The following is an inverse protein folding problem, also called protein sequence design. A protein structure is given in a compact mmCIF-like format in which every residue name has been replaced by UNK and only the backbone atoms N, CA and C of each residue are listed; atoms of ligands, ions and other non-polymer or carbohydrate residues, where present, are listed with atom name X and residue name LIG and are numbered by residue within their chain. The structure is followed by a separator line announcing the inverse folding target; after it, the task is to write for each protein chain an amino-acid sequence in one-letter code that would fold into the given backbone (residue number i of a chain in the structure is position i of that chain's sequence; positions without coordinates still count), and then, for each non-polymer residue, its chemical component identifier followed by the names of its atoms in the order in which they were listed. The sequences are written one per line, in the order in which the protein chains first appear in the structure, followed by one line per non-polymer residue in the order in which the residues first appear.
data_IF_031557649134
#
_entry.id   IF_031557649134
#
_cell.length_a   1.000
_cell.length_b   1.000
_cell.length_c   1.000
_cell.angle_alpha   90.00
_cell.angle_beta   90.00
_cell.angle_gamma   90.00
#
_symmetry.space_group_name_H-M   'P 1'
#
loop_
_entity.id
_entity.type
_entity.pdbx_description
1 polymer ?
#
# COMPACT_ATOMS: atom_id res chain seq x y z
N UNK A 1 1.67 29.02 12.04
CA UNK A 1 2.04 27.95 11.77
C UNK A 1 2.46 28.09 10.67
N UNK A 2 3.73 27.37 10.14
CA UNK A 2 4.53 27.04 9.48
C UNK A 2 4.00 26.60 8.14
N UNK A 3 3.41 27.19 7.17
CA UNK A 3 2.74 26.49 5.85
C UNK A 3 2.98 25.69 4.77
N UNK A 4 3.06 24.24 5.12
CA UNK A 4 3.55 23.53 4.68
C UNK A 4 3.37 23.08 3.22
N UNK A 5 4.08 22.62 1.79
CA UNK A 5 3.37 22.41 0.62
C UNK A 5 2.37 21.22 0.88
N UNK A 6 1.11 21.17 0.68
CA UNK A 6 0.24 20.34 0.59
C UNK A 6 0.46 19.30 0.23
N UNK A 7 0.26 17.63 0.73
CA UNK A 7 0.18 16.24 -0.21
C UNK A 7 -0.69 16.35 -1.30
N UNK A 8 -1.00 16.85 -2.46
CA UNK A 8 -1.33 16.39 -3.16
C UNK A 8 -1.43 15.43 -4.23
N UNK A 9 -0.51 14.51 -3.91
CA UNK A 9 -0.31 13.72 -5.07
C UNK A 9 0.74 11.98 -4.10
N UNK A 10 -0.11 11.11 -4.88
CA UNK A 10 0.48 10.08 -4.37
C UNK A 10 0.86 8.83 -5.87
N UNK A 11 1.71 8.33 -5.20
CA UNK A 11 1.92 7.02 -6.14
C UNK A 11 2.02 6.28 -5.60
N UNK A 12 1.21 4.67 -6.60
CA UNK A 12 1.02 3.59 -6.35
C UNK A 12 1.89 2.66 -7.17
N UNK A 13 2.91 1.57 -6.64
CA UNK A 13 3.64 0.98 -7.65
C UNK A 13 2.86 -0.12 -7.48
N UNK A 14 2.15 -0.59 -9.04
CA UNK A 14 1.83 -1.43 -9.26
C UNK A 14 2.34 -2.48 -10.44
N UNK A 15 3.74 -2.33 -10.45
CA UNK A 15 4.50 -2.87 -11.49
C UNK A 15 5.19 -4.50 -11.22
N UNK A 16 5.01 -4.91 -9.80
CA UNK A 16 5.50 -6.06 -9.25
C UNK A 16 4.79 -7.17 -10.14
N UNK A 17 5.91 -8.43 -10.33
CA UNK A 17 5.26 -9.75 -11.03
C UNK A 17 4.18 -10.53 -9.90
N UNK A 18 4.11 -10.09 -8.73
CA UNK A 18 3.34 -10.95 -8.23
C UNK A 18 3.29 -12.34 -7.85
N UNK A 19 4.86 -13.01 -8.00
CA UNK A 19 5.01 -14.24 -7.83
C UNK A 19 5.12 -14.96 -7.04
N UNK A 20 4.63 -14.64 -5.91
CA UNK A 20 3.92 -15.37 -4.43
C UNK A 20 2.59 -15.69 -4.83
N UNK A 21 2.04 -15.69 -6.09
CA UNK A 21 0.02 -16.17 -6.25
C UNK A 21 0.48 -16.66 -7.36
N UNK A 22 1.72 -16.94 -8.23
CA UNK A 22 1.66 -17.81 -9.07
C UNK A 22 0.98 -19.76 -9.09
N UNK A 23 -0.50 -19.63 -10.03
CA UNK A 23 -0.27 -19.48 -11.33
C UNK A 23 -0.97 -18.26 -11.23
N UNK A 24 -2.26 -17.89 -10.76
CA UNK A 24 -2.60 -17.02 -11.34
C UNK A 24 -2.57 -15.55 -11.64
N UNK A 25 -1.36 -15.29 -10.73
CA UNK A 25 -0.74 -14.05 -11.39
C UNK A 25 0.09 -14.42 -12.94
N UNK A 26 -0.39 -15.07 -13.76
CA UNK A 26 0.23 -15.31 -15.09
C UNK A 26 -0.53 -14.37 -15.80
N UNK A 27 -1.80 -14.34 -15.45
CA UNK A 27 -2.69 -14.06 -16.40
C UNK A 27 -3.93 -12.66 -15.86
N UNK A 28 -3.17 -12.29 -14.15
CA UNK A 28 -3.96 -11.32 -13.02
C UNK A 28 -3.46 -10.65 -12.06
N UNK A 29 -3.18 -9.19 -12.27
CA UNK A 29 -1.95 -8.37 -11.75
C UNK A 29 -2.47 -9.20 -10.62
N UNK A 30 -1.42 -9.13 -9.29
CA UNK A 30 -1.62 -9.48 -7.78
C UNK A 30 -2.61 -8.28 -7.71
N UNK A 31 -2.51 -7.10 -7.53
CA UNK A 31 -3.20 -5.80 -6.98
C UNK A 31 -4.32 -5.84 -7.43
N UNK A 32 -5.23 -6.91 -8.63
CA UNK A 32 -6.28 -7.13 -8.96
C UNK A 32 -7.37 -8.60 -8.47
N UNK A 33 -6.21 -9.01 -7.29
CA UNK A 33 -6.52 -10.38 -6.58
C UNK A 33 -7.71 -9.60 -5.74
N UNK A 34 -9.29 -10.58 -5.54
CA UNK A 34 -9.89 -9.28 -4.96
C UNK A 34 -9.74 -9.64 -3.08
N UNK A 35 -10.62 -9.27 -2.42
CA UNK A 35 -10.71 -9.10 -0.98
C UNK A 35 -12.34 -9.10 -1.25
N UNK A 36 -12.90 -10.36 -0.63
CA UNK A 36 -14.19 -10.51 -0.99
C UNK A 36 -14.77 -9.90 -2.58
N UNK A 37 -15.35 -9.19 -2.70
CA UNK A 37 -15.75 -8.67 -3.93
C UNK A 37 -14.89 -7.20 -4.71
N UNK A 38 -13.91 -6.86 -4.10
CA UNK A 38 -13.16 -5.75 -4.18
C UNK A 38 -11.92 -5.97 -4.49
N UNK A 39 -11.36 -5.49 -5.81
CA UNK A 39 -9.87 -5.29 -5.52
C UNK A 39 -9.33 -5.08 -4.73
N UNK A 40 -7.92 -5.83 -4.07
CA UNK A 40 -6.69 -5.23 -3.56
C UNK A 40 -6.41 -3.49 -3.74
N UNK A 41 -6.25 -3.17 -4.76
CA UNK A 41 -6.22 -1.89 -4.86
C UNK A 41 -6.99 -0.63 -5.02
N UNK A 42 -8.58 -1.16 -5.15
CA UNK A 42 -9.61 -0.74 -5.20
C UNK A 42 -9.80 0.09 -3.56
N UNK A 43 -9.22 -0.66 -2.30
CA UNK A 43 -9.01 -0.25 -1.09
C UNK A 43 -8.00 0.76 -0.60
N UNK A 44 -6.74 0.63 -1.47
CA UNK A 44 -6.17 1.19 -1.25
C UNK A 44 -5.77 3.05 -2.04
N UNK A 45 -6.81 2.72 -3.28
CA UNK A 45 -7.02 4.43 -3.61
C UNK A 45 -8.09 4.77 -3.04
N UNK A 46 -9.08 4.30 -2.25
CA UNK A 46 -10.05 4.60 -1.41
C UNK A 46 -9.46 5.40 -0.24
N UNK A 47 -8.51 5.01 0.41
CA UNK A 47 -7.88 5.15 1.70
C UNK A 47 -6.73 6.78 1.11
N UNK A 48 -6.66 6.45 -0.20
CA UNK A 48 -5.61 7.80 -0.71
C UNK A 48 -6.77 9.15 -1.08
N UNK A 49 -7.97 9.12 -1.52
CA UNK A 49 -9.06 9.78 -2.20
C UNK A 49 -9.10 10.18 -0.48
N UNK A 50 -9.71 9.33 0.66
CA UNK A 50 -9.88 9.75 1.65
C UNK A 50 -9.30 10.51 2.19
N UNK A 51 -7.60 10.87 1.85
CA UNK A 51 -6.94 11.15 2.72
C UNK A 51 -6.92 12.51 1.73
N UNK A 52 -7.31 12.76 0.85
CA UNK A 52 -7.52 13.91 0.39
C UNK A 52 -6.23 14.26 -0.72
N UNK A 53 -5.96 13.57 -1.24
CA UNK A 53 -4.98 13.09 -2.75
C UNK A 53 -5.87 13.71 -3.85
N UNK A 54 -5.17 14.45 -4.36
CA UNK A 54 -6.03 14.88 -5.67
C UNK A 54 -5.75 14.44 -7.27
N UNK A 55 -4.45 13.61 -7.20
CA UNK A 55 -3.41 12.55 -8.27
C UNK A 55 -2.88 11.86 -8.14
N UNK A 56 -3.68 10.53 -8.65
CA UNK A 56 -2.90 9.38 -8.05
C UNK A 56 -1.93 8.82 -9.13
N UNK A 57 -0.98 8.76 -9.16
CA UNK A 57 0.14 7.90 -10.11
C UNK A 57 0.38 6.72 -10.20
N UNK A 58 -0.34 5.95 -10.68
CA UNK A 58 -0.29 4.23 -11.29
C UNK A 58 0.99 3.53 -11.66
N UNK A 59 1.65 3.13 -11.43
CA UNK A 59 3.08 2.80 -11.97
C UNK A 59 3.11 1.33 -12.31
N UNK A 60 2.54 1.40 -13.64
CA UNK A 60 2.82 -0.54 -13.75
C UNK A 60 3.49 -0.79 -14.98
N UNK A 61 3.74 -2.25 -14.78
CA UNK A 61 4.24 -2.95 -16.27
C UNK A 61 3.13 -3.30 -17.48
N UNK A 62 4.12 -3.70 -18.06
CA UNK A 62 3.31 -3.76 -19.33
C UNK A 62 2.63 -5.09 -19.21
N UNK A 63 1.60 -4.99 -19.93
CA UNK A 63 0.74 -6.23 -19.53
C UNK A 63 -0.38 -6.18 -18.41
N UNK A 64 -0.17 -5.20 -17.60
CA UNK A 64 -1.12 -4.86 -16.58
C UNK A 64 -2.47 -4.01 -16.79
N UNK A 65 -2.72 -4.15 -18.24
CA UNK A 65 -3.64 -3.61 -18.85
C UNK A 65 -5.23 -4.04 -18.25
N UNK A 66 -5.65 -4.78 -17.61
CA UNK A 66 -6.65 -5.11 -16.45
C UNK A 66 -6.94 -3.98 -15.47
N UNK A 67 -6.10 -3.52 -15.05
CA UNK A 67 -5.46 -2.35 -13.46
C UNK A 67 -6.37 -1.03 -14.29
N UNK A 68 -5.96 -0.65 -15.49
CA UNK A 68 -6.23 0.70 -16.23
C UNK A 68 -7.84 0.36 -16.40
N UNK A 69 -7.89 -0.85 -17.33
CA UNK A 69 -9.78 -0.86 -17.95
C UNK A 69 -10.74 -1.12 -16.29
N UNK A 70 -10.17 -1.45 -15.51
CA UNK A 70 -10.97 -1.26 -14.19
C UNK A 70 -11.16 -0.03 -13.33
N UNK A 71 -10.02 0.88 -13.14
CA UNK A 71 -10.31 2.54 -13.60
C UNK A 71 -11.25 3.05 -14.09
N UNK A 72 -11.58 3.09 -15.78
CA UNK A 72 -12.34 3.50 -16.31
C UNK A 72 -13.34 2.86 -16.65
N UNK A 73 -14.19 3.86 -17.37
CA UNK A 73 -15.97 4.04 -17.39
C UNK A 73 -16.70 2.68 -18.40
N UNK A 74 -17.13 2.33 -17.88
CA UNK A 74 -17.76 1.40 -18.67
C UNK A 74 -19.52 1.25 -19.20
N UNK A 75 -19.71 2.29 -20.16
CA UNK A 75 -20.82 2.63 -20.54
C UNK A 75 -21.95 1.98 -21.22
N UNK A 76 -21.63 0.66 -21.65
CA UNK A 76 -21.99 -0.55 -21.92
C UNK A 76 -22.72 -1.29 -20.72
N UNK A 77 -21.66 -1.57 -19.84
CA UNK A 77 -22.24 -2.23 -18.59
C UNK A 77 -23.27 -1.75 -17.44
N UNK A 78 -22.97 0.09 -17.84
CA UNK A 78 -24.12 0.75 -16.87
C UNK A 78 -25.38 0.83 -17.70
N UNK A 79 -25.40 0.77 -19.03
CA UNK A 79 -26.33 0.73 -19.68
C UNK A 79 -27.18 -0.53 -19.86
N UNK A 80 -26.78 -1.62 -19.54
CA UNK A 80 -27.56 -3.06 -19.54
C UNK A 80 -28.27 -2.93 -17.88
N UNK A 81 -26.93 -2.55 -16.84
CA UNK A 81 -27.70 -2.64 -15.72
C UNK A 81 -28.72 -1.86 -15.59
N UNK A 82 -28.75 -0.58 -16.12
CA UNK A 82 -29.83 0.60 -15.99
C UNK A 82 -30.99 -0.19 -16.91
N UNK A 83 -31.06 -1.35 -17.34
CA UNK A 83 -32.11 -1.60 -18.17
C UNK A 83 -32.82 -3.07 -17.18
N UNK A 84 -32.20 -3.45 -16.32
CA UNK A 84 -32.23 -5.00 -15.53
C UNK A 84 -32.80 -4.15 -14.18
N UNK A 85 -33.44 -3.39 -14.07
CA UNK A 85 -33.55 -3.06 -12.03
C UNK A 85 -32.58 -2.92 -11.45
N UNK A 86 -30.99 -2.88 -12.10
CA UNK A 86 -30.03 -3.17 -11.62
C UNK A 86 -29.20 -1.92 -10.83
N UNK A 87 -30.50 -1.20 -9.96
CA UNK A 87 -29.69 0.16 -9.56
C UNK A 87 -28.88 0.15 -7.98
N UNK A 88 -28.98 -1.09 -7.36
CA UNK A 88 -27.46 -1.15 -6.57
C UNK A 88 -26.88 -1.69 -7.24
N UNK A 89 -26.51 -2.42 -8.28
CA UNK A 89 -25.38 -2.72 -9.28
C UNK A 89 -24.55 -1.57 -9.75
N UNK A 90 -25.68 -0.34 -10.12
CA UNK A 90 -25.13 0.38 -10.51
C UNK A 90 -24.31 1.30 -9.82
N UNK A 91 -24.98 1.25 -8.59
CA UNK A 91 -23.67 2.40 -7.47
C UNK A 91 -22.58 1.81 -7.17
N UNK A 92 -22.63 0.54 -7.51
CA UNK A 92 -21.52 -0.10 -6.92
C UNK A 92 -20.52 0.07 -8.20
N UNK A 93 -20.90 -0.09 -9.71
CA UNK A 93 -19.88 0.18 -10.70
C UNK A 93 -19.46 1.58 -10.63
N UNK A 94 -20.52 2.81 -10.39
CA UNK A 94 -20.20 4.10 -10.10
C UNK A 94 -19.22 4.98 -8.94
N UNK A 95 -19.25 3.82 -7.52
CA UNK A 95 -18.66 4.51 -6.94
C UNK A 95 -16.93 3.78 -7.14
N UNK A 96 -16.74 3.01 -8.23
CA UNK A 96 -15.62 2.59 -8.34
C UNK A 96 -14.86 4.21 -8.58
N UNK A 97 -13.68 4.64 -8.07
CA UNK A 97 -13.07 6.27 -8.77
C UNK A 97 -12.23 5.92 -9.97
N UNK A 98 -13.18 6.52 -10.62
CA UNK A 98 -12.87 6.70 -12.27
C UNK A 98 -11.78 7.65 -12.48
N UNK A 99 -11.30 7.85 -13.89
CA UNK A 99 -10.25 8.35 -14.70
C UNK A 99 -9.84 9.51 -14.51
N UNK A 100 -10.14 10.40 -14.42
CA UNK A 100 -10.06 11.68 -14.10
C UNK A 100 -8.74 12.34 -12.80
N UNK A 101 -8.79 11.43 -11.50
CA UNK A 101 -7.75 11.39 -10.59
C UNK A 101 -6.49 10.28 -10.65
N UNK A 102 -6.75 9.16 -11.66
CA UNK A 102 -6.01 8.28 -11.60
C UNK A 102 -5.11 8.14 -13.35
N UNK A 103 -3.98 8.86 -13.06
CA UNK A 103 -2.68 8.66 -14.22
C UNK A 103 -1.79 7.00 -14.54
N UNK A 104 -1.29 6.91 -15.40
CA UNK A 104 -0.68 6.07 -15.38
C UNK A 104 0.62 5.92 -16.50
N UNK A 105 2.40 5.73 -15.12
CA UNK A 105 3.19 5.30 -15.85
C UNK A 105 3.84 4.19 -15.89
N UNK A 106 4.84 3.72 -16.64
CA UNK A 106 4.70 2.47 -17.48
C UNK A 106 6.07 2.31 -16.57
N UNK A 107 6.37 1.15 -16.13
CA UNK A 107 7.75 0.75 -15.29
C UNK A 107 8.35 -0.40 -16.74
N UNK A 108 9.33 -0.20 -17.51
CA UNK A 108 9.42 -0.84 -18.55
C UNK A 108 10.34 -2.08 -18.14
N UNK A 109 11.54 -2.04 -16.72
CA UNK A 109 12.14 -2.98 -16.47
C UNK A 109 11.85 -2.97 -14.89
N UNK A 110 11.64 -4.56 -14.10
CA UNK A 110 10.98 -4.60 -12.91
C UNK A 110 12.29 -4.43 -12.18
N UNK A 111 12.88 -3.07 -12.11
CA UNK A 111 14.12 -2.63 -11.14
C UNK A 111 14.09 -1.95 -9.45
N UNK A 112 13.05 -2.62 -9.29
CA UNK A 112 12.50 -2.63 -7.54
C UNK A 112 11.57 -1.49 -7.37
N UNK A 113 11.32 -1.33 -5.80
CA UNK A 113 10.72 -0.43 -5.98
C UNK A 113 10.66 1.22 -5.84
N UNK A 114 12.28 1.53 -5.89
CA UNK A 114 12.46 2.59 -5.45
C UNK A 114 13.09 3.15 -7.29
N UNK A 115 13.10 2.35 -8.51
CA UNK A 115 12.98 2.42 -9.63
C UNK A 115 11.32 2.83 -10.51
N UNK A 116 10.46 2.11 -9.41
CA UNK A 116 8.80 2.38 -9.93
C UNK A 116 9.01 3.74 -9.47
N UNK A 117 9.10 4.32 -8.19
CA UNK A 117 9.11 5.60 -7.46
C UNK A 117 9.87 6.45 -8.57
N UNK A 118 11.08 6.43 -9.11
CA UNK A 118 11.71 7.05 -9.47
C UNK A 118 10.90 7.64 -10.91
N UNK A 119 10.76 6.27 -11.77
CA UNK A 119 9.72 5.90 -12.80
C UNK A 119 8.70 7.59 -12.88
N UNK A 120 7.68 7.59 -11.99
CA UNK A 120 7.09 9.02 -11.42
C UNK A 120 7.52 10.05 -11.54
N UNK A 121 8.77 10.34 -11.33
CA UNK A 121 9.11 11.56 -10.93
C UNK A 121 8.63 13.15 -11.90
N UNK A 122 8.33 12.59 -13.03
CA UNK A 122 7.91 13.51 -14.08
C UNK A 122 6.43 13.94 -13.35
N UNK A 123 5.37 13.00 -13.06
CA UNK A 123 4.13 13.35 -12.95
C UNK A 123 4.19 13.95 -11.88
N UNK A 124 5.36 13.70 -10.42
CA UNK A 124 5.44 14.36 -9.16
C UNK A 124 5.26 15.54 -9.24
N UNK A 125 6.63 15.94 -9.95
CA UNK A 125 7.29 17.56 -9.86
C UNK A 125 8.15 17.43 -8.58
N UNK A 126 8.31 18.87 -8.32
CA UNK A 126 9.04 19.27 -7.19
C UNK A 126 8.52 19.65 -6.12
N UNK A 127 7.00 18.73 -5.81
CA UNK A 127 5.93 18.56 -4.30
C UNK A 127 6.21 17.95 -3.73
N UNK A 128 5.92 17.56 -2.12
CA UNK A 128 6.35 16.64 -1.70
C UNK A 128 5.01 15.92 -2.06
N UNK A 129 5.14 14.18 -1.58
CA UNK A 129 4.22 13.33 -2.21
C UNK A 129 3.87 11.81 -1.56
N UNK A 130 2.93 11.22 -1.50
CA UNK A 130 2.93 9.86 -0.85
C UNK A 130 3.38 8.80 -1.47
N UNK A 131 3.54 7.56 -1.17
CA UNK A 131 3.82 6.37 -1.82
C UNK A 131 3.01 5.64 -1.04
N UNK A 132 2.07 4.75 -1.77
CA UNK A 132 1.51 4.04 -1.22
C UNK A 132 1.65 2.53 -1.50
N UNK A 133 1.76 1.45 -0.89
CA UNK A 133 1.67 0.31 -1.67
C UNK A 133 0.33 -0.74 -1.54
N UNK A 134 0.37 -0.93 -2.91
CA UNK A 134 -1.78 -1.29 -3.32
C UNK A 134 -1.23 -3.06 -2.20
N UNK A 135 -0.49 -3.72 -1.70
CA UNK A 135 -0.74 -5.05 -0.92
C UNK A 135 -0.99 -5.05 0.31
N UNK A 136 -0.28 -3.67 1.13
CA UNK A 136 -0.55 -3.54 2.34
C UNK A 136 -1.99 -2.47 2.75
N UNK A 137 -2.80 -3.27 2.96
CA UNK A 137 -4.00 -2.91 3.20
C UNK A 137 -4.65 -2.65 4.94
N UNK A 138 -4.83 -1.21 4.84
CA UNK A 138 -4.83 -0.84 6.55
C UNK A 138 -6.46 -0.13 6.81
N UNK A 139 -6.96 -0.79 7.79
CA UNK A 139 -8.52 -0.72 7.87
C UNK A 139 -7.96 0.17 9.07
N UNK A 140 -9.35 1.60 9.24
CA UNK A 140 -9.13 2.56 10.14
C UNK A 140 -10.07 3.66 9.48
N UNK A 141 -10.55 4.57 10.64
CA UNK A 141 -10.91 5.58 10.23
C UNK A 141 -10.71 6.81 11.56
N UNK A 142 -9.95 7.89 11.10
CA UNK A 142 -9.38 8.14 9.46
C UNK A 142 -8.34 7.20 8.96
N UNK A 143 -8.49 6.84 7.95
CA UNK A 143 -6.97 5.68 7.31
C UNK A 143 -5.62 6.15 7.74
N UNK A 144 -4.72 5.63 7.47
CA UNK A 144 -3.22 5.37 8.05
C UNK A 144 -2.75 6.64 7.28
N UNK A 145 -2.97 6.75 6.29
CA UNK A 145 -2.59 8.24 5.33
C UNK A 145 -2.88 9.61 5.69
N UNK A 146 -3.93 9.54 6.15
CA UNK A 146 -4.61 10.69 6.60
C UNK A 146 -4.27 11.30 7.73
N UNK A 147 -3.90 10.10 8.83
CA UNK A 147 -3.13 10.29 9.94
C UNK A 147 -1.71 10.86 10.05
N UNK A 148 -1.06 10.10 8.52
CA UNK A 148 0.22 10.53 8.05
C UNK A 148 0.36 11.88 7.84
N UNK A 149 -0.65 13.00 6.99
CA UNK A 149 -0.59 13.89 6.62
C UNK A 149 -0.98 15.06 7.67
N UNK A 150 -1.54 14.64 8.65
CA UNK A 150 -1.73 15.55 9.84
C UNK A 150 -0.48 15.20 10.73
N UNK A 151 0.43 14.70 10.89
CA UNK A 151 1.89 14.47 11.64
C UNK A 151 2.53 15.13 10.15
N UNK A 152 2.69 15.04 8.96
CA UNK A 152 3.25 16.21 7.97
C UNK A 152 3.11 17.30 8.15
N UNK A 153 1.88 18.03 7.99
CA UNK A 153 1.41 19.36 8.41
C UNK A 153 1.80 19.53 10.13
N UNK A 154 2.14 18.71 10.84
CA UNK A 154 2.41 19.24 12.13
C UNK A 154 3.84 19.75 12.37
N UNK A 155 4.47 18.77 11.54
CA UNK A 155 6.28 18.52 11.59
C UNK A 155 7.11 19.28 10.54
N UNK A 156 6.21 19.26 9.39
CA UNK A 156 6.74 19.84 8.29
C UNK A 156 8.29 19.01 7.58
N UNK A 157 7.95 17.52 7.84
CA UNK A 157 9.35 16.48 7.71
C UNK A 157 8.57 15.00 7.03
N UNK A 158 9.18 14.35 6.37
CA UNK A 158 8.98 13.23 5.45
C UNK A 158 8.57 12.37 6.93
N UNK A 159 7.47 11.14 6.44
CA UNK A 159 6.90 10.47 7.61
C UNK A 159 6.59 9.14 6.93
N UNK A 160 7.10 8.15 7.01
CA UNK A 160 6.74 6.54 7.56
C UNK A 160 6.26 5.98 8.09
N UNK A 161 5.29 5.07 7.64
CA UNK A 161 4.39 4.61 8.73
C UNK A 161 5.46 2.91 8.94
N UNK A 162 5.00 3.19 10.27
CA UNK A 162 5.84 1.70 10.83
C UNK A 162 4.83 0.93 11.61
N UNK A 163 5.16 -0.30 11.94
CA UNK A 163 4.39 -1.47 13.01
C UNK A 163 5.41 -2.14 13.54
N UNK A 164 4.95 -1.91 14.94
CA UNK A 164 6.01 -3.30 15.39
C UNK A 164 5.15 -4.88 15.17
N UNK A 165 6.35 -5.50 14.45
CA UNK A 165 5.77 -6.73 14.46
C UNK A 165 6.93 -7.94 15.31
N UNK A 166 6.40 -9.16 15.14
CA UNK A 166 7.05 -10.11 15.97
C UNK A 166 8.71 -10.43 15.43
N UNK A 167 9.79 -10.60 16.10
CA UNK A 167 11.08 -10.62 16.01
C UNK A 167 11.30 -11.13 14.94
N UNK A 168 10.72 -12.72 15.04
CA UNK A 168 10.63 -13.83 13.78
C UNK A 168 10.38 -13.11 11.97
N UNK A 169 10.10 -12.49 12.20
CA UNK A 169 9.25 -11.34 11.34
C UNK A 169 10.00 -10.36 10.00
N UNK A 170 11.15 -9.83 11.48
CA UNK A 170 11.74 -8.20 10.97
C UNK A 170 12.62 -8.41 9.69
N UNK A 171 12.71 -9.81 9.06
CA UNK A 171 13.80 -10.21 8.50
C UNK A 171 12.79 -10.10 7.15
N UNK A 172 11.71 -9.91 6.81
CA UNK A 172 10.89 -9.47 5.70
C UNK A 172 10.48 -8.35 5.75
N UNK A 173 11.09 -7.28 6.29
CA UNK A 173 11.00 -5.84 5.99
C UNK A 173 11.88 -5.12 6.57
N UNK A 174 11.73 -3.85 5.48
CA UNK A 174 12.70 -2.74 6.03
C UNK A 174 12.89 -2.26 7.67
N UNK A 175 13.66 -2.12 8.41
CA UNK A 175 13.70 -2.19 9.61
C UNK A 175 14.11 -0.58 10.07
N UNK A 176 13.32 0.14 11.26
CA UNK A 176 14.28 1.34 11.30
C UNK A 176 14.92 1.49 13.07
N UNK A 177 16.12 2.47 12.89
CA UNK A 177 16.10 2.60 14.74
C UNK A 177 16.05 4.15 14.37
N UNK A 178 15.40 4.64 15.86
CA UNK A 178 15.59 6.20 15.93
C UNK A 178 15.10 6.62 17.22
N UNK A 179 14.88 7.90 17.76
CA UNK A 179 14.56 8.62 18.59
C UNK A 179 13.28 8.50 18.99
N UNK A 180 12.69 8.11 19.95
CA UNK A 180 10.55 8.14 20.49
C UNK A 180 10.48 9.77 20.54
N UNK A 181 9.78 10.47 20.03
CA UNK A 181 9.21 11.66 20.06
C UNK A 181 8.17 11.85 20.97
N UNK A 182 7.07 10.78 20.69
CA UNK A 182 6.13 10.71 21.48
C UNK A 182 5.46 9.50 21.52
N UNK A 183 4.60 9.07 21.83
CA UNK A 183 3.85 7.40 22.39
C UNK A 183 4.01 7.02 21.08
N UNK A 184 3.90 7.55 19.73
CA UNK A 184 3.46 7.07 18.72
C UNK A 184 4.80 7.62 17.53
N UNK A 185 5.26 8.18 17.69
CA UNK A 185 6.12 9.18 16.72
C UNK A 185 7.62 9.36 17.14
N UNK A 186 8.63 8.66 16.03
CA UNK A 186 9.83 8.63 16.24
C UNK A 186 10.92 9.16 15.39
N UNK A 187 12.02 9.88 15.85
CA UNK A 187 12.76 10.33 14.54
C UNK A 187 13.89 9.53 14.13
N UNK A 188 13.54 8.81 12.72
CA UNK A 188 14.52 7.73 12.38
C UNK A 188 16.56 8.28 12.34
N UNK A 189 16.66 7.50 12.42
CA UNK A 189 18.76 7.75 12.73
C UNK A 189 18.87 6.95 11.59
N UNK A 190 18.47 5.22 11.47
CA UNK A 190 18.79 4.43 10.66
C UNK A 190 18.03 3.51 9.81
N UNK A 191 18.15 3.29 8.79
CA UNK A 191 17.02 2.15 8.20
C UNK A 191 17.78 0.98 7.33
N UNK A 192 17.26 -0.12 8.18
CA UNK A 192 18.33 -1.06 7.34
C UNK A 192 17.24 -2.27 6.55
N UNK A 193 17.26 -2.53 5.17
CA UNK A 193 16.51 -3.31 4.42
C UNK A 193 16.68 -4.86 4.79
N UNK A 194 15.81 -5.76 5.28
CA UNK A 194 15.44 -6.86 5.67
C UNK A 194 16.63 -7.33 6.28
N UNK A 195 17.50 -6.68 7.36
CA UNK A 195 18.32 -7.63 8.08
C UNK A 195 18.15 -9.07 8.62
N UNK A 196 19.15 -9.67 8.58
CA UNK A 196 18.94 -10.94 9.68
C UNK A 196 18.67 -10.88 11.42
N UNK A 197 18.41 -11.79 11.76
CA UNK A 197 17.79 -11.12 13.10
C UNK A 197 18.54 -10.86 14.04
N UNK A 198 19.82 -11.15 14.11
CA UNK A 198 20.73 -10.61 14.74
C UNK A 198 21.32 -9.66 14.73
N UNK A 199 20.85 -8.57 13.29
CA UNK A 199 21.08 -7.38 13.51
C UNK A 199 20.27 -6.42 12.90
N UNK A 200 18.98 -6.68 13.24
CA UNK A 200 17.76 -5.74 13.07
C UNK A 200 17.88 -5.17 14.33
N UNK A 201 17.75 -4.02 14.00
CA UNK A 201 18.21 -2.85 15.07
C UNK A 201 16.60 -2.62 16.18
N UNK A 202 15.89 -2.88 15.86
CA UNK A 202 14.33 -2.91 16.35
C UNK A 202 13.43 -3.96 15.84
N UNK A 203 12.41 -4.07 16.30
CA UNK A 203 11.25 -4.59 15.65
C UNK A 203 10.28 -3.13 15.37
N UNK A 204 10.46 -2.11 14.85
CA UNK A 204 9.62 -1.33 13.97
C UNK A 204 10.05 -1.67 12.72
N UNK A 205 8.81 -2.79 12.21
CA UNK A 205 8.84 -2.22 10.76
C UNK A 205 8.08 -1.54 9.56
N UNK A 206 8.92 -0.89 8.64
CA UNK A 206 8.26 -0.20 7.64
C UNK A 206 7.08 -0.68 6.65
N UNK A 207 5.94 -0.04 6.99
CA UNK A 207 4.64 -0.88 6.03
C UNK A 207 4.72 -0.05 5.11
N UNK A 208 3.79 0.07 4.50
CA UNK A 208 3.82 0.45 2.77
C UNK A 208 3.21 1.90 2.75
N UNK A 209 3.07 2.51 3.66
CA UNK A 209 2.86 4.17 3.70
C UNK A 209 3.79 4.86 3.70
N UNK A 210 4.19 6.23 2.96
CA UNK A 210 5.46 7.60 2.87
C UNK A 210 4.82 8.35 2.36
N UNK A 211 5.32 9.81 3.00
CA UNK A 211 5.20 10.90 2.66
C UNK A 211 6.56 11.61 2.70
N UNK A 212 6.95 11.73 1.37
CA UNK A 212 8.55 12.18 1.13
C UNK A 212 8.32 13.73 0.43
N UNK A 213 9.54 13.82 0.58
CA UNK A 213 10.13 15.26 0.12
C UNK A 213 10.75 14.99 -1.62
N UNK A 214 10.10 15.85 -2.36
CA UNK A 214 10.37 15.72 -3.56
C UNK A 214 12.32 15.01 -3.92
N UNK A 215 13.19 15.92 -3.12
CA UNK A 215 14.35 15.61 -3.01
C UNK A 215 14.72 14.48 -2.82
N UNK A 216 14.01 13.09 -2.31
CA UNK A 216 14.64 11.68 -2.40
C UNK A 216 14.80 11.26 -3.96
N UNK A 217 14.05 11.86 -5.07
CA UNK A 217 14.45 11.47 -6.34
C UNK A 217 16.01 11.79 -6.77
N UNK A 218 16.61 12.52 -6.14
CA UNK A 218 17.89 12.47 -6.28
C UNK A 218 18.67 11.67 -5.67
N UNK A 219 18.41 11.52 -4.41
CA UNK A 219 18.60 10.20 -3.34
C UNK A 219 19.16 8.54 -4.08
N UNK A 220 17.43 8.36 -4.88
CA UNK A 220 17.02 7.46 -5.71
C UNK A 220 17.76 7.32 -7.14
N UNK A 221 18.10 8.49 -7.86
CA UNK A 221 19.59 7.99 -9.00
C UNK A 221 21.12 7.85 -8.78
N UNK A 222 20.94 8.20 -7.18
CA UNK A 222 22.23 8.07 -6.63
C UNK A 222 22.46 6.42 -6.42
N UNK A 223 21.19 6.19 -5.63
CA UNK A 223 20.87 4.71 -4.83
C UNK A 223 21.66 3.52 -6.40
N UNK A 224 22.81 2.86 -5.34
CA UNK A 224 22.92 1.87 -6.27
C UNK A 224 22.29 0.30 -6.22
N UNK A 225 22.56 -0.11 -7.39
CA UNK A 225 21.64 -1.63 -6.89
C UNK A 225 22.08 -2.34 -6.13
N UNK A 226 20.78 -2.67 -5.37
CA UNK A 226 21.47 -3.57 -4.36
C UNK A 226 21.27 -5.27 -4.88
N UNK A 227 20.71 -6.40 -3.99
CA UNK A 227 20.29 -7.45 -4.42
C UNK A 227 19.24 -7.31 -4.86
N UNK A 228 19.65 -8.33 -5.69
CA UNK A 228 18.24 -8.76 -7.30
C UNK A 228 18.70 -8.01 -8.35
N UNK A 229 19.67 -7.36 -8.48
CA UNK A 229 19.73 -5.83 -9.16
C UNK A 229 18.44 -5.11 -8.92
N UNK A 230 18.08 -4.53 -8.03
CA UNK A 230 17.05 -3.87 -7.91
C UNK A 230 16.90 -2.31 -6.94
N UNK A 231 16.81 -0.95 -7.09
CA UNK A 231 17.01 -0.07 -6.96
C UNK A 231 15.71 0.05 -5.08
N UNK A 232 16.40 -0.28 -4.07
CA UNK A 232 15.65 -0.33 -2.71
C UNK A 232 15.47 1.15 -2.71
N UNK A 233 13.98 1.27 -1.97
CA UNK A 233 13.57 2.52 -1.69
C UNK A 233 14.38 3.02 -0.13
N UNK A 234 14.27 1.64 0.64
CA UNK A 234 14.89 1.76 1.79
C UNK A 234 16.42 2.49 1.76
N UNK A 235 16.77 2.00 0.89
CA UNK A 235 18.93 2.31 0.43
C UNK A 235 18.69 4.03 0.35
N UNK A 236 17.65 4.17 -0.61
CA UNK A 236 17.49 5.73 -1.07
C UNK A 236 17.16 6.91 0.37
N UNK A 237 16.46 6.30 1.45
CA UNK A 237 15.81 6.65 2.22
C UNK A 237 17.27 6.99 3.57
N UNK A 238 17.74 5.95 3.21
CA UNK A 238 19.34 6.05 4.04
C UNK A 238 19.69 6.74 4.12
N UNK A 239 20.22 7.62 2.47
CA UNK A 239 20.91 8.49 1.70
C UNK A 239 20.20 9.74 2.51
N UNK A 240 18.75 9.84 2.53
CA UNK A 240 18.30 11.25 2.52
C UNK A 240 17.91 11.28 3.73
N UNK A 241 18.53 10.47 4.94
CA UNK A 241 18.77 11.23 6.29
C UNK A 241 19.60 11.69 6.57
N UNK A 242 21.27 11.88 5.65
CA UNK A 242 21.74 12.18 5.54
C UNK A 242 21.38 13.77 5.50
N UNK A 243 20.69 14.39 4.81
CA UNK A 243 20.24 15.92 4.96
C UNK A 243 18.62 16.25 4.98
N UNK A 244 18.24 14.94 5.19
CA UNK A 244 16.30 15.61 5.38
C UNK A 244 15.96 14.68 7.12
N UNK A 245 15.48 15.28 7.80
CA UNK A 245 14.53 14.89 8.87
C UNK A 245 13.25 13.96 8.63
N UNK A 246 13.56 12.98 8.49
CA UNK A 246 11.82 11.64 8.54
C UNK A 246 11.86 11.15 9.66
N UNK A 247 10.16 10.85 10.35
CA UNK A 247 9.96 10.60 10.85
C UNK A 247 9.25 9.42 11.06
N UNK A 248 9.37 8.07 11.60
CA UNK A 248 8.55 7.54 11.70
C UNK A 248 7.26 7.46 12.82
N UNK A 249 6.04 7.04 12.27
CA UNK A 249 4.80 6.70 12.52
C UNK A 249 4.16 5.52 12.66
N UNK A 250 3.86 5.26 13.86
CA UNK A 250 3.31 3.83 14.48
C UNK A 250 1.68 4.44 14.38
N UNK A 251 0.89 3.81 13.53
CA UNK A 251 -0.63 4.46 12.82
C UNK A 251 -1.75 3.71 13.54
N UNK A 252 -2.88 4.20 14.11
CA UNK A 252 -3.86 3.39 14.20
C UNK A 252 -4.48 2.84 13.21
N UNK A 253 -4.74 1.75 13.89
CA UNK A 253 -5.59 0.58 12.79
C UNK A 253 -5.25 -0.86 12.52
N UNK A 254 -5.68 -1.84 11.55
CA UNK A 254 -5.38 -3.06 11.73
C UNK A 254 -4.89 -3.29 10.35
N UNK A 255 -3.57 -3.60 10.19
CA UNK A 255 -3.23 -4.11 8.83
C UNK A 255 -3.06 -5.14 8.24
N UNK A 256 -3.10 -5.72 6.66
CA UNK A 256 -3.49 -6.86 6.15
C UNK A 256 -2.41 -6.92 5.08
N UNK A 257 -1.02 -7.71 5.45
CA UNK A 257 0.00 -7.94 3.95
C UNK A 257 -0.59 -8.81 3.07
N UNK A 258 -1.72 -8.03 2.22
CA UNK A 258 -2.07 -8.39 0.47
C UNK A 258 -1.29 -9.01 0.00
N UNK A 259 0.19 -8.88 0.23
CA UNK A 259 1.08 -9.93 -0.94
C UNK A 259 1.01 -11.12 -0.29
N UNK A 260 0.40 -12.04 0.30
CA UNK A 260 1.01 -13.46 0.34
C UNK A 260 -1.03 -13.87 0.31
N UNK A 261 -0.49 -15.17 -0.26
CA UNK A 261 -2.13 -15.80 -0.14
C UNK A 261 -2.79 -16.28 0.95
N UNK A 262 -1.75 -16.61 2.27
CA UNK A 262 -2.49 -16.29 3.41
C UNK A 262 -2.66 -14.63 3.90
N UNK A 263 -2.16 -13.84 3.94
CA UNK A 263 -2.70 -12.16 4.35
C UNK A 263 -3.63 -12.42 3.43
N UNK A 264 -4.00 -12.38 2.21
CA UNK A 264 -5.11 -12.33 1.68
C UNK A 264 -6.09 -12.63 1.83
N UNK A 265 -5.90 -14.14 2.29
CA UNK A 265 -7.23 -14.87 3.09
C UNK A 265 -7.59 -14.26 4.08
N UNK A 266 -7.04 -14.06 5.36
CA UNK A 266 -6.64 -13.03 6.43
C UNK A 266 -7.69 -11.93 6.31
N UNK A 267 -7.53 -11.16 4.81
CA UNK A 267 -7.90 -9.62 5.16
C UNK A 267 -9.58 -10.41 4.43
N UNK A 268 -9.61 -11.12 3.55
CA UNK A 268 -11.01 -11.79 3.42
C UNK A 268 -11.57 -12.21 4.56
N UNK A 269 -11.89 -12.70 5.35
CA UNK A 269 -12.59 -13.54 6.76
C UNK A 269 -12.67 -12.21 6.70
N UNK A 270 -11.46 -11.28 7.61
CA UNK A 270 -11.72 -10.26 8.46
C UNK A 270 -12.36 -9.19 7.79
N UNK A 271 -12.53 -8.63 6.84
CA UNK A 271 -13.35 -7.87 6.12
C UNK A 271 -14.73 -8.49 5.93
N UNK A 272 -14.78 -9.64 5.87
CA UNK A 272 -16.02 -10.12 6.04
C UNK A 272 -17.00 -10.49 7.22
N UNK A 273 -15.97 -10.45 7.80
CA UNK A 273 -17.02 -10.54 9.65
C UNK A 273 -17.29 -9.13 9.83
N UNK A 274 -16.41 -7.85 9.51
CA UNK A 274 -17.21 -6.37 9.60
C UNK A 274 -18.00 -6.39 8.57
N UNK A 275 -18.85 -6.97 7.75
CA UNK A 275 -19.86 -6.81 6.87
C UNK A 275 -21.44 -7.95 7.80
N UNK A 276 -22.54 -6.86 7.80
CA UNK A 276 -23.32 -7.49 8.07
C UNK A 276 -23.87 -8.18 7.76
N UNK A 277 -24.19 -8.59 6.17
CA UNK A 277 -24.41 -9.46 5.33
C UNK A 277 -23.61 -11.26 4.77
N UNK A 278 -22.45 -11.20 5.39
CA UNK A 278 -21.79 -12.18 5.24
C UNK A 278 -21.33 -12.68 6.57
N UNK A 279 -21.14 -11.67 7.85
CA UNK A 279 -20.63 -11.93 9.48
C UNK A 279 -21.13 -13.25 9.58
N UNK A 280 -22.40 -14.06 10.06
CA UNK A 280 -22.93 -14.80 10.45
C UNK A 280 -22.23 -16.23 9.65
N UNK A 281 -22.58 -16.13 8.45
CA UNK A 281 -22.16 -17.30 7.49
C UNK A 281 -21.02 -17.51 7.64
N UNK A 282 -20.11 -16.67 7.70
CA UNK A 282 -18.70 -16.71 8.27
C UNK A 282 -18.60 -17.63 9.61
N UNK A 283 -18.93 -16.94 10.49
CA UNK A 283 -19.08 -17.56 11.80
C UNK A 283 -19.09 -18.80 11.92
N UNK A 284 -20.53 -19.54 10.93
CA UNK A 284 -20.99 -20.70 11.07
C UNK A 284 -19.63 -21.82 10.05
N UNK A 285 -19.27 -21.17 9.46
CA UNK A 285 -18.39 -21.55 8.59
C UNK A 285 -17.00 -22.42 9.13
N UNK A 286 -16.53 -21.21 9.91
CA UNK A 286 -15.53 -21.36 10.92
C UNK A 286 -15.63 -21.96 11.61
N UNK A 287 -16.72 -22.48 12.45
CA UNK A 287 -17.25 -23.24 13.54
C UNK A 287 -17.08 -24.41 13.03
N UNK A 288 -17.80 -24.74 12.07
CA UNK A 288 -18.17 -25.90 10.97
C UNK A 288 -16.64 -26.43 10.98
N UNK A 289 -15.95 -25.97 10.15
CA UNK A 289 -14.14 -26.06 10.09
C UNK A 289 -13.32 -26.75 11.19
N UNK A 290 -13.32 -25.76 12.25
CA UNK A 290 -12.75 -25.86 13.57
C UNK A 290 -13.04 -27.92 13.82
N UNK A 291 -14.11 -27.68 14.06
CA UNK A 291 -15.11 -29.18 14.29
C UNK A 291 -14.51 -30.14 13.64
N UNK A 292 -14.63 -29.82 11.77
CA UNK A 292 -14.22 -31.29 11.79
C UNK A 292 -12.55 -31.45 11.55
N UNK A 293 -11.88 -30.24 12.11
CA UNK A 293 -10.59 -30.49 12.24
C UNK A 293 -10.30 -31.29 13.26
N UNK A 294 -10.75 -30.61 14.62
CA UNK A 294 -10.47 -31.48 15.79
C UNK A 294 -11.05 -33.17 15.80
N UNK A 295 -11.90 -33.34 14.92
CA UNK A 295 -12.15 -34.63 14.51
C UNK A 295 -11.54 -35.75 13.84
N UNK A 296 -10.87 -35.45 13.06
CA UNK A 296 -9.56 -36.02 12.16
C UNK A 296 -8.57 -36.13 12.46
N UNK A 297 -7.72 -35.46 13.52
CA UNK A 297 -6.42 -36.08 14.34
C UNK A 297 -7.19 -36.77 15.49
N UNK A 298 -7.90 -38.44 15.55
CA UNK A 298 -8.03 -40.01 15.63
C UNK A 298 -7.64 -40.47 14.74
#
# INVERSE_FOLDING_TARGET
MVNHPPITKAIIPAAGLGSRFLPVTKAVPKEMLPILDKPMLQFVIEEVIEAGIEEIILVVSPGKESISSYFRDNTELEKHLSSTDGHKLIELVKNIPTGDQVSYVVQKEPLGLGHAVLTAHAAIGDNPFAIVLPDDIITNTPGALRQMIDIYNAHGSGVIAVEAVPWESVNKYGVISGNRISDNLHQIESLVEKPPLDQAPSNLCIVGRYILPHTIFNDLRNTKTGAKNEIQLTDALSLALNTERILAYEFEGVRYDGGTPFGLLRASLECGLARNDMKQDIIQLLESLLAASSNSEI
#
